data_IF_638146950469
#
_entry.id   IF_638146950469
#
_cell.length_a   1.000
_cell.length_b   1.000
_cell.length_c   1.000
_cell.angle_alpha   90.00
_cell.angle_beta   90.00
_cell.angle_gamma   90.00
#
_symmetry.space_group_name_H-M   'P 1'
#
loop_
_entity.id
_entity.type
_entity.pdbx_description
1 polymer ?
#
# COMPACT_ATOMS: atom_id res chain seq x y z
N UNK A 1 8.03 24.57 -3.66
CA UNK A 1 8.19 23.24 -4.18
C UNK A 1 7.16 22.26 -4.13
N UNK A 2 6.77 21.77 -5.12
CA UNK A 2 5.68 20.49 -5.13
C UNK A 2 6.27 19.04 -4.65
N UNK A 3 6.33 18.67 -3.68
CA UNK A 3 7.33 16.81 -3.87
C UNK A 3 6.11 16.22 -4.27
N UNK A 4 6.85 15.03 -4.99
CA UNK A 4 5.83 13.71 -5.37
C UNK A 4 5.98 13.29 -4.10
N UNK A 5 4.95 12.00 -3.22
CA UNK A 5 5.43 10.86 -2.67
C UNK A 5 4.75 9.92 -3.24
N UNK A 6 5.91 8.53 -2.38
CA UNK A 6 5.33 7.18 -3.09
C UNK A 6 5.56 6.72 -2.01
N UNK A 7 4.43 6.03 -1.11
CA UNK A 7 4.33 4.71 -0.21
C UNK A 7 4.03 3.64 -0.93
N UNK A 8 5.73 2.77 -0.85
CA UNK A 8 5.62 1.01 -1.58
C UNK A 8 6.12 0.41 -0.43
N UNK A 9 4.86 -0.36 -0.37
CA UNK A 9 4.86 -1.35 0.75
C UNK A 9 5.18 -2.99 0.35
N UNK A 10 5.37 -4.17 1.16
CA UNK A 10 5.61 -5.33 0.51
C UNK A 10 4.88 -5.89 1.53
N UNK A 11 3.96 -6.46 1.41
CA UNK A 11 3.28 -7.69 2.07
C UNK A 11 4.29 -8.76 2.83
N UNK A 12 3.77 -8.92 4.09
CA UNK A 12 4.41 -9.77 4.99
C UNK A 12 5.72 -10.37 5.10
N UNK A 13 6.50 -8.73 5.29
CA UNK A 13 8.04 -8.58 4.79
C UNK A 13 8.43 -7.74 6.47
N UNK A 14 9.43 -8.46 7.09
CA UNK A 14 9.97 -7.82 8.23
C UNK A 14 11.33 -7.57 7.95
N UNK A 15 11.73 -6.26 8.95
CA UNK A 15 13.18 -5.45 8.62
C UNK A 15 14.17 -6.67 7.62
N UNK A 16 14.44 -7.95 9.04
CA UNK A 16 15.47 -8.85 8.62
C UNK A 16 15.20 -9.38 7.49
N UNK A 17 13.81 -10.00 7.00
CA UNK A 17 13.45 -10.75 6.19
C UNK A 17 13.81 -9.63 4.86
N UNK A 18 14.28 -8.40 4.83
CA UNK A 18 14.45 -7.32 3.37
C UNK A 18 15.42 -7.48 3.22
N UNK A 19 16.36 -7.28 4.40
CA UNK A 19 17.62 -6.91 4.52
C UNK A 19 18.12 -8.63 3.74
N UNK A 20 17.69 -9.63 4.00
CA UNK A 20 18.57 -11.07 3.59
C UNK A 20 18.00 -11.30 2.12
N UNK A 21 16.74 -10.94 1.89
CA UNK A 21 16.19 -11.53 0.56
C UNK A 21 16.35 -10.66 -1.17
N UNK A 22 16.63 -9.02 0.00
CA UNK A 22 16.63 -8.06 -1.34
C UNK A 22 17.63 -7.33 -0.95
N UNK A 23 18.79 -7.90 -0.96
CA UNK A 23 20.40 -7.49 -0.58
C UNK A 23 20.52 -6.36 -1.60
N UNK A 24 20.00 -6.30 -2.79
CA UNK A 24 20.16 -5.14 -3.85
C UNK A 24 19.42 -4.12 -3.50
N UNK A 25 18.21 -4.63 -3.49
CA UNK A 25 16.96 -2.97 -2.78
C UNK A 25 17.80 -2.39 -1.62
N UNK A 26 18.53 -2.90 -1.01
CA UNK A 26 18.69 -2.69 0.71
C UNK A 26 20.14 -1.78 0.02
N UNK A 27 20.79 -1.93 -0.73
CA UNK A 27 22.04 -1.63 -0.75
C UNK A 27 21.91 -0.03 -1.55
N UNK A 28 20.54 -0.14 -2.49
CA UNK A 28 20.04 1.21 -3.06
C UNK A 28 20.09 1.87 -1.70
N UNK A 29 19.09 1.80 -1.14
CA UNK A 29 18.50 2.16 0.09
C UNK A 29 19.55 2.96 0.86
N UNK A 30 20.35 2.36 0.97
CA UNK A 30 21.77 3.00 2.06
C UNK A 30 22.70 3.80 0.86
N UNK A 31 22.50 3.46 -0.65
CA UNK A 31 23.23 4.31 -1.34
C UNK A 31 22.60 5.84 -1.55
N UNK A 32 21.70 6.11 -1.47
CA UNK A 32 20.24 6.97 -1.39
C UNK A 32 20.71 7.69 0.18
N UNK A 33 21.21 7.49 1.02
CA UNK A 33 20.50 8.08 2.22
C UNK A 33 19.76 7.80 2.95
N UNK A 34 18.65 6.82 2.31
CA UNK A 34 17.41 6.61 3.06
C UNK A 34 17.57 6.32 4.44
N UNK A 35 16.41 6.63 5.25
CA UNK A 35 16.00 6.53 6.70
C UNK A 35 15.65 5.70 6.92
N UNK A 36 15.90 4.68 7.66
CA UNK A 36 15.82 3.56 8.02
C UNK A 36 14.74 3.26 9.70
N UNK A 37 13.84 3.43 9.60
CA UNK A 37 13.01 3.21 11.24
C UNK A 37 13.16 2.03 11.85
N UNK A 38 14.11 2.29 12.87
CA UNK A 38 14.18 0.81 13.27
C UNK A 38 13.75 0.40 14.51
N UNK A 39 12.93 1.33 15.23
CA UNK A 39 11.82 1.54 16.50
C UNK A 39 10.83 1.21 15.57
N UNK A 40 10.18 1.35 14.16
CA UNK A 40 9.23 1.16 13.93
C UNK A 40 8.00 -0.42 14.08
N UNK A 41 7.37 -0.09 14.44
CA UNK A 41 6.50 -1.50 14.97
C UNK A 41 5.12 -1.69 14.30
N UNK A 42 4.32 -2.76 13.93
CA UNK A 42 3.10 -2.84 13.66
C UNK A 42 2.24 -2.78 15.00
N UNK A 43 1.14 -2.28 14.66
CA UNK A 43 0.12 -1.94 15.78
C UNK A 43 -0.64 -2.99 15.97
N UNK A 44 -0.84 -3.82 14.72
CA UNK A 44 -1.06 -4.95 15.39
C UNK A 44 -1.22 -6.27 14.09
N UNK A 45 -1.74 -7.52 14.06
CA UNK A 45 -1.31 -8.84 13.63
C UNK A 45 -1.70 -8.92 11.73
N UNK A 46 -2.66 -8.31 11.59
CA UNK A 46 -3.33 -7.91 10.10
C UNK A 46 -2.67 -6.83 9.66
N UNK A 47 -2.65 -6.67 7.86
CA UNK A 47 -2.68 -5.66 7.19
C UNK A 47 -3.13 -4.40 7.37
N UNK A 48 -4.55 -4.74 7.37
CA UNK A 48 -5.60 -3.59 7.71
C UNK A 48 -4.96 -2.65 8.95
N UNK A 49 -4.65 -3.47 10.31
CA UNK A 49 -4.46 -2.89 11.59
C UNK A 49 -2.93 -2.26 11.28
N UNK A 50 -2.37 -2.85 10.73
CA UNK A 50 -0.43 -2.33 10.41
C UNK A 50 -0.97 -0.48 9.11
N UNK A 51 -1.92 -1.03 8.37
CA UNK A 51 -2.05 -0.18 7.16
C UNK A 51 -3.04 1.20 7.46
N UNK A 52 -4.19 0.79 8.34
CA UNK A 52 -5.23 2.04 8.44
C UNK A 52 -4.54 3.12 9.45
N UNK A 53 -3.66 2.74 10.77
CA UNK A 53 -2.68 3.97 11.25
C UNK A 53 -1.83 4.47 10.55
N UNK A 54 -1.37 4.02 9.85
CA UNK A 54 -0.35 4.35 9.20
C UNK A 54 -0.86 5.54 8.37
N UNK A 55 -2.16 5.12 7.47
CA UNK A 55 -2.70 6.03 6.51
C UNK A 55 -3.30 7.09 6.91
N UNK A 56 -4.48 7.26 8.09
CA UNK A 56 -5.21 7.98 8.61
C UNK A 56 -4.64 8.37 10.36
N UNK A 57 -3.31 7.68 10.84
CA UNK A 57 -3.13 8.40 12.02
C UNK A 57 -4.18 8.18 13.28
N UNK A 58 -5.21 7.16 12.63
CA UNK A 58 -5.97 6.71 14.28
C UNK A 58 -5.95 4.52 13.73
N UNK A 59 -6.38 4.68 14.80
CA UNK A 59 -6.17 2.95 15.40
C UNK A 59 -7.77 2.48 14.54
N UNK A 60 -8.04 1.34 13.68
CA UNK A 60 -9.61 0.85 13.90
C UNK A 60 -10.71 0.77 14.78
N UNK A 61 -10.18 0.82 16.21
CA UNK A 61 -10.93 1.26 17.30
C UNK A 61 -11.58 2.51 17.48
N UNK A 62 -10.42 3.49 16.97
CA UNK A 62 -10.78 5.23 17.06
C UNK A 62 -12.02 5.22 15.73
N UNK A 63 -11.66 4.72 14.96
CA UNK A 63 -12.46 4.90 13.43
C UNK A 63 -13.99 4.10 13.61
N UNK A 64 -15.00 4.78 12.72
CA UNK A 64 -16.49 3.75 12.36
C UNK A 64 -15.99 2.38 12.19
N UNK A 65 -16.65 1.27 12.26
CA UNK A 65 -17.03 0.15 11.84
C UNK A 65 -17.03 -0.32 10.65
N UNK A 66 -15.65 -0.85 10.00
CA UNK A 66 -16.28 -1.26 8.66
C UNK A 66 -16.18 -2.67 8.04
N UNK A 67 -16.08 -2.93 9.00
CA UNK A 67 -15.67 -4.81 9.55
C UNK A 67 -17.00 -5.40 8.43
N UNK A 68 -16.37 -6.04 7.51
CA UNK A 68 -17.74 -6.55 6.68
C UNK A 68 -18.54 -8.04 7.54
N UNK A 69 -17.91 -8.52 8.87
CA UNK A 69 -18.64 -9.26 9.58
C UNK A 69 -19.75 -8.61 10.31
N UNK A 70 -20.09 -7.28 9.66
CA UNK A 70 -20.84 -6.46 10.75
C UNK A 70 -22.46 -6.12 9.61
N UNK A 71 -22.47 -7.15 8.00
CA UNK A 71 -22.91 -6.63 7.34
C UNK A 71 -23.69 -5.19 7.56
N UNK A 72 -24.88 -5.05 7.21
CA UNK A 72 -25.30 -3.82 6.94
C UNK A 72 -25.00 -2.76 7.93
N UNK A 73 -24.68 -3.04 9.22
CA UNK A 73 -24.53 -2.09 10.18
C UNK A 73 -22.54 -1.62 9.68
N UNK A 74 -21.77 -2.31 8.99
CA UNK A 74 -20.37 -2.12 8.26
C UNK A 74 -20.68 -0.72 7.76
N UNK A 75 -19.96 0.29 7.60
CA UNK A 75 -19.78 1.44 7.29
C UNK A 75 -18.67 1.05 6.04
N UNK A 76 -18.80 2.21 5.01
CA UNK A 76 -17.93 2.14 3.59
C UNK A 76 -16.64 2.53 4.36
N UNK A 77 -15.45 1.85 3.74
CA UNK A 77 -13.91 2.63 4.21
C UNK A 77 -13.72 3.95 3.91
N UNK A 78 -14.49 4.69 3.24
CA UNK A 78 -14.86 6.18 2.47
C UNK A 78 -14.78 7.29 4.06
N UNK A 79 -15.74 6.50 5.33
CA UNK A 79 -15.59 7.79 6.30
C UNK A 79 -14.16 7.67 6.86
N UNK A 80 -13.49 7.05 6.74
CA UNK A 80 -11.92 7.43 7.29
C UNK A 80 -10.93 8.21 6.48
N UNK A 81 -10.51 9.08 7.57
CA UNK A 81 -9.48 10.32 7.30
C UNK A 81 -8.17 10.06 6.43
N UNK A 82 -8.22 9.20 5.51
CA UNK A 82 -6.85 8.80 4.51
C UNK A 82 -6.05 9.54 4.40
N UNK A 83 -4.81 9.61 4.74
CA UNK A 83 -4.02 10.89 3.97
C UNK A 83 -4.46 10.84 2.44
N UNK A 84 -3.86 10.57 1.55
CA UNK A 84 -4.41 10.75 0.20
C UNK A 84 -5.66 11.73 -0.08
N UNK A 85 -6.61 11.90 1.14
CA UNK A 85 -7.50 13.09 0.73
C UNK A 85 -7.14 13.85 1.12
N UNK A 86 -6.09 14.41 2.08
CA UNK A 86 -6.07 15.39 2.58
C UNK A 86 -4.41 15.60 1.44
N UNK A 87 -3.98 14.84 0.21
CA UNK A 87 -3.57 15.21 -0.74
C UNK A 87 -4.28 15.91 -1.69
N UNK A 88 -5.52 15.01 -2.26
CA UNK A 88 -6.46 15.54 -2.88
C UNK A 88 -6.88 17.11 -3.00
N UNK A 89 -7.72 17.65 -1.97
CA UNK A 89 -7.69 18.94 -0.91
C UNK A 89 -6.83 20.09 -1.55
N UNK A 90 -5.15 19.27 -1.22
CA UNK A 90 -4.10 20.25 -1.61
C UNK A 90 -3.90 19.96 -3.28
N UNK A 91 -4.62 19.18 -3.87
CA UNK A 91 -4.05 19.62 -5.70
C UNK A 91 -3.06 18.80 -5.99
N UNK A 92 -3.21 17.39 -5.29
CA UNK A 92 -2.35 16.54 -6.11
C UNK A 92 -3.16 15.24 -6.34
N UNK A 93 -2.38 15.21 -7.31
CA UNK A 93 -3.04 13.81 -8.39
C UNK A 93 -2.70 12.90 -7.43
N UNK A 94 -3.49 11.67 -7.10
CA UNK A 94 -3.66 10.50 -6.13
C UNK A 94 -3.87 9.05 -7.05
N UNK A 95 -3.04 8.03 -6.54
CA UNK A 95 -2.96 6.76 -6.90
C UNK A 95 -2.92 5.73 -5.57
N UNK A 96 -3.73 4.73 -5.84
CA UNK A 96 -3.85 3.90 -5.12
C UNK A 96 -3.99 2.43 -5.43
N UNK A 97 -2.62 1.33 -5.23
CA UNK A 97 -2.74 0.05 -5.85
C UNK A 97 -2.62 -1.29 -5.07
N UNK A 98 -2.98 -2.14 -5.14
CA UNK A 98 -2.66 -3.45 -4.48
C UNK A 98 -2.52 -4.49 -5.66
N UNK A 99 -1.57 -5.40 -6.09
CA UNK A 99 -1.66 -6.51 -6.66
C UNK A 99 -2.05 -7.46 -6.62
N UNK A 100 -3.00 -7.63 -5.48
CA UNK A 100 -3.83 -8.85 -5.63
C UNK A 100 -5.23 -8.29 -5.17
N UNK A 101 -5.97 -7.90 -6.02
CA UNK A 101 -7.44 -7.45 -5.56
C UNK A 101 -8.19 -8.41 -4.49
N UNK A 102 -8.12 -9.64 -4.64
CA UNK A 102 -8.84 -10.55 -4.51
C UNK A 102 -8.89 -10.49 -3.12
N UNK A 103 -7.50 -10.15 -2.18
CA UNK A 103 -6.94 -9.93 -0.89
C UNK A 103 -6.52 -8.84 -0.37
N UNK A 104 -8.15 -7.58 -1.16
CA UNK A 104 -6.91 -6.36 -0.77
C UNK A 104 -7.42 -5.61 0.50
N UNK A 105 -6.52 -4.86 1.10
CA UNK A 105 -6.47 -4.46 2.16
C UNK A 105 -7.84 -3.97 3.04
N UNK A 106 -8.45 -3.35 1.89
CA UNK A 106 -9.85 -2.41 2.92
C UNK A 106 -11.23 -3.26 2.13
N UNK A 107 -10.68 -4.42 1.35
CA UNK A 107 -11.71 -5.03 0.31
C UNK A 107 -12.45 -6.71 1.11
N UNK A 108 -10.94 -7.20 1.55
CA UNK A 108 -11.31 -8.48 1.76
C UNK A 108 -12.22 -8.87 3.37
N UNK A 109 -11.83 -8.01 4.11
CA UNK A 109 -12.43 -8.34 5.56
C UNK A 109 -12.81 -6.79 5.89
N UNK A 110 -13.09 -6.10 5.08
CA UNK A 110 -13.54 -4.58 5.17
C UNK A 110 -14.25 -4.49 4.28
N UNK A 111 -15.60 -3.54 4.50
CA UNK A 111 -16.68 -3.50 3.85
C UNK A 111 -16.18 -3.03 2.23
N UNK A 112 -14.98 -2.45 1.99
CA UNK A 112 -14.52 -1.69 0.91
C UNK A 112 -15.20 -0.24 0.65
N UNK A 113 -14.76 0.35 -0.38
CA UNK A 113 -15.25 1.40 -0.76
C UNK A 113 -16.68 1.49 -1.73
N UNK A 114 -17.41 2.38 -1.37
CA UNK A 114 -18.39 2.66 -2.25
C UNK A 114 -17.88 3.87 -3.09
N UNK A 115 -17.21 4.93 -3.04
CA UNK A 115 -16.75 5.60 -4.10
C UNK A 115 -15.19 4.98 -4.67
N UNK A 116 -14.61 5.69 -6.07
CA UNK A 116 -13.46 5.25 -6.32
C UNK A 116 -12.21 6.19 -4.80
N UNK A 117 -11.39 5.78 -4.26
CA UNK A 117 -10.92 6.34 -3.35
C UNK A 117 -10.08 7.92 -3.53
N UNK A 118 -9.26 7.29 -4.91
CA UNK A 118 -8.04 7.86 -5.28
C UNK A 118 -8.45 8.22 -6.83
N UNK A 119 -7.63 9.40 -7.42
CA UNK A 119 -8.06 9.32 -8.83
C UNK A 119 -7.75 8.29 -9.61
N UNK A 120 -6.59 7.34 -9.79
CA UNK A 120 -6.26 6.30 -10.19
C UNK A 120 -6.67 5.00 -9.26
N UNK A 121 -6.91 4.41 -9.08
CA UNK A 121 -7.38 3.20 -8.27
C UNK A 121 -6.99 1.92 -9.05
N UNK A 122 -5.61 1.66 -8.62
CA UNK A 122 -5.15 0.03 -10.15
C UNK A 122 -5.66 -1.34 -9.59
N UNK A 123 -6.60 -1.50 -8.18
CA UNK A 123 -7.22 -2.32 -8.40
C UNK A 123 -8.11 -2.96 -9.03
N UNK A 124 -8.92 -1.93 -9.44
CA UNK A 124 -10.29 -1.63 -10.88
C UNK A 124 -9.28 -2.49 -12.03
N UNK A 125 -8.08 -2.37 -12.53
CA UNK A 125 -7.29 -3.07 -13.92
C UNK A 125 -7.00 -4.55 -12.84
N UNK A 126 -6.60 -4.68 -11.78
CA UNK A 126 -6.41 -5.61 -11.65
C UNK A 126 -7.24 -6.73 -11.60
N UNK A 127 -8.47 -6.38 -10.82
CA UNK A 127 -10.12 -7.14 -10.98
C UNK A 127 -10.61 -7.74 -12.34
N UNK A 128 -10.73 -6.40 -13.39
CA UNK A 128 -10.59 -6.81 -14.59
C UNK A 128 -9.85 -7.90 -15.41
N UNK A 129 -8.54 -7.23 -15.14
CA UNK A 129 -7.70 -8.31 -15.57
C UNK A 129 -7.47 -10.21 -15.28
N UNK A 130 -8.45 -10.41 -13.86
CA UNK A 130 -8.89 -11.52 -13.37
C UNK A 130 -8.84 -12.66 -14.27
N UNK A 131 -9.80 -12.04 -15.49
CA UNK A 131 -10.34 -13.27 -16.16
C UNK A 131 -9.13 -13.75 -17.17
N UNK A 132 -8.21 -13.12 -17.24
CA UNK A 132 -6.92 -12.96 -18.49
C UNK A 132 -6.24 -13.83 -17.53
N UNK A 133 -6.20 -14.49 -16.06
CA UNK A 133 -5.25 -14.77 -15.58
C UNK A 133 -5.19 -16.00 -15.97
N UNK A 134 -3.73 -16.95 -16.05
CA UNK A 134 -2.98 -17.93 -16.47
C UNK A 134 -3.57 -18.82 -14.63
N UNK A 135 -3.19 -20.20 -15.24
CA UNK A 135 -3.06 -20.99 -14.12
C UNK A 135 -1.96 -20.56 -12.89
N UNK A 136 -0.93 -19.92 -13.34
CA UNK A 136 -0.20 -19.23 -12.61
C UNK A 136 -0.82 -17.87 -12.15
N UNK A 137 -0.62 -17.92 -10.65
CA UNK A 137 -1.19 -17.23 -9.64
C UNK A 137 -0.92 -15.62 -9.47
N UNK A 138 0.30 -15.64 -9.84
CA UNK A 138 1.31 -14.51 -9.82
C UNK A 138 1.45 -13.97 -11.20
N UNK A 139 0.90 -14.53 -12.30
CA UNK A 139 1.59 -13.80 -12.99
C UNK A 139 -0.04 -13.56 -14.09
N UNK A 140 -0.36 -12.19 -14.84
CA UNK A 140 -1.20 -11.71 -15.49
C UNK A 140 -0.84 -11.70 -17.22
N UNK A 141 -1.02 -12.94 -18.05
CA UNK A 141 -1.16 -13.16 -19.27
C UNK A 141 1.15 -13.70 -18.98
N UNK A 142 1.54 -13.17 -19.06
CA UNK A 142 3.12 -13.56 -19.32
C UNK A 142 3.83 -12.76 -18.68
N UNK A 143 3.29 -11.59 -17.67
CA UNK A 143 3.87 -10.88 -16.91
C UNK A 143 3.67 -10.80 -15.65
N UNK A 144 4.75 -10.81 -14.83
CA UNK A 144 4.68 -10.92 -13.11
C UNK A 144 3.27 -9.56 -12.63
N UNK A 145 2.77 -9.80 -11.81
CA UNK A 145 1.89 -8.55 -11.41
C UNK A 145 2.61 -7.93 -10.42
N UNK A 146 3.61 -7.67 -9.99
CA UNK A 146 4.18 -6.84 -9.01
C UNK A 146 5.67 -6.00 -10.18
N UNK A 147 5.34 -6.42 -11.13
CA UNK A 147 6.37 -6.24 -12.21
C UNK A 147 4.89 -4.72 -13.56
N UNK A 148 3.95 -5.03 -13.37
CA UNK A 148 2.82 -4.18 -14.10
C UNK A 148 2.54 -3.51 -13.14
N UNK A 149 2.35 -3.80 -11.85
CA UNK A 149 1.98 -2.74 -10.31
C UNK A 149 3.40 -1.62 -10.75
N UNK A 150 4.47 -1.91 -10.34
CA UNK A 150 5.44 -1.14 -10.82
C UNK A 150 6.00 -0.39 -11.81
N UNK A 151 5.61 -0.85 -12.94
CA UNK A 151 5.28 -0.51 -13.72
C UNK A 151 4.37 1.06 -14.43
N UNK A 152 3.09 0.69 -13.75
CA UNK A 152 2.14 1.55 -13.80
C UNK A 152 2.03 2.46 -12.58
N UNK A 153 2.74 2.62 -11.94
CA UNK A 153 3.24 3.84 -11.14
C UNK A 153 4.14 4.69 -11.64
N UNK A 154 5.68 3.86 -12.39
CA UNK A 154 6.23 4.36 -12.85
C UNK A 154 5.66 5.24 -14.23
N UNK A 155 4.46 4.94 -14.92
CA UNK A 155 3.71 5.45 -16.04
C UNK A 155 3.26 6.56 -15.20
N UNK A 156 2.26 6.43 -14.01
CA UNK A 156 1.54 7.02 -13.57
C UNK A 156 2.61 8.54 -13.07
N UNK A 157 3.65 8.40 -12.06
CA UNK A 157 4.25 9.41 -12.24
C UNK A 157 5.51 10.51 -13.37
N UNK A 158 5.68 9.41 -14.51
CA UNK A 158 5.61 10.10 -15.46
C UNK A 158 4.88 11.07 -16.57
N UNK A 159 3.38 10.48 -16.01
CA UNK A 159 2.28 11.85 -16.85
C UNK A 159 1.57 12.71 -16.07
N UNK A 160 1.92 12.33 -14.49
CA UNK A 160 1.59 13.55 -13.09
C UNK A 160 2.87 14.57 -13.42
N UNK A 161 3.69 14.60 -13.44
CA UNK A 161 4.67 15.41 -14.16
C UNK A 161 5.31 15.48 -15.30
N UNK A 162 4.95 17.04 -15.70
CA UNK A 162 5.25 17.37 -16.91
C UNK A 162 6.44 17.97 -16.65
N UNK A 163 7.41 18.12 -15.22
CA UNK A 163 8.26 18.59 -14.72
C UNK A 163 9.12 17.67 -14.57
N UNK A 164 10.52 16.82 -15.09
CA UNK A 164 11.62 15.88 -14.74
C UNK A 164 11.41 15.46 -13.39
N UNK A 165 10.90 14.38 -13.05
CA UNK A 165 11.43 13.31 -11.86
C UNK A 165 13.20 13.59 -11.76
N UNK A 166 13.30 14.45 -10.34
CA UNK A 166 14.53 14.01 -10.16
C UNK A 166 15.05 13.43 -8.95
N UNK A 167 15.46 12.53 -8.85
CA UNK A 167 15.84 11.18 -7.64
C UNK A 167 15.79 11.51 -6.21
N UNK A 168 15.41 13.11 -5.85
CA UNK A 168 15.48 13.52 -4.41
C UNK A 168 14.10 13.32 -3.59
N UNK A 169 12.90 12.93 -4.70
CA UNK A 169 11.66 12.94 -4.09
C UNK A 169 11.25 11.73 -4.53
N UNK A 170 11.57 10.54 -4.30
CA UNK A 170 11.20 9.38 -3.80
C UNK A 170 11.87 9.23 -2.10
N UNK A 171 10.40 9.71 -1.20
CA UNK A 171 10.72 8.91 0.16
C UNK A 171 10.29 7.54 0.01
N UNK A 172 10.93 6.18 -0.19
CA UNK A 172 10.46 5.30 0.24
C UNK A 172 10.17 5.08 1.64
N UNK A 173 9.00 5.27 1.78
CA UNK A 173 8.65 4.39 3.47
C UNK A 173 8.50 2.90 2.88
N UNK A 174 9.81 2.57 3.45
CA UNK A 174 9.93 1.13 3.87
C UNK A 174 9.19 1.01 5.32
N UNK A 175 7.34 0.82 4.82
CA UNK A 175 6.88 0.03 5.28
C UNK A 175 6.94 -1.58 6.01
N UNK A 176 7.92 -1.52 7.14
CA UNK A 176 8.34 -3.16 7.18
C UNK A 176 7.66 -3.68 8.35
N UNK A 177 6.79 -4.90 7.96
CA UNK A 177 5.90 -5.10 8.61
C UNK A 177 6.93 -6.33 9.52
N UNK A 178 6.96 -6.00 10.93
CA UNK A 178 7.60 -7.30 11.26
C UNK A 178 7.01 -7.46 12.48
N UNK A 179 6.55 -8.68 11.87
CA UNK A 179 5.95 -10.05 12.87
C UNK A 179 7.16 -10.15 14.25
N UNK A 180 6.83 -9.60 14.93
CA UNK A 180 7.63 -10.41 16.59
C UNK A 180 5.88 -11.25 16.91
N UNK A 181 6.14 -12.59 16.55
CA UNK A 181 5.84 -13.78 17.41
C UNK A 181 6.72 -14.36 18.67
N UNK A 182 6.11 -13.32 19.75
CA UNK A 182 6.58 -13.88 21.03
C UNK A 182 5.88 -15.26 21.03
N UNK A 183 6.34 -16.43 20.98
CA UNK A 183 6.27 -17.37 21.68
C UNK A 183 6.46 -17.74 23.14
N UNK A 184 5.44 -17.48 24.11
CA UNK A 184 5.93 -17.87 25.30
C UNK A 184 5.02 -16.60 26.05
N UNK A 185 4.43 -16.79 27.38
CA UNK A 185 3.24 -16.18 27.92
C UNK A 185 1.89 -15.90 27.57
N UNK A 186 0.90 -16.83 28.13
CA UNK A 186 0.82 -17.74 29.04
C UNK A 186 0.17 -19.09 28.47
#
# INVERSE_FOLDING_TARGET
>A
MKLNVLIFGFDSMSRLNFIRQLPKSYTVLKSMNAIVLEGYNIVGDGTPQALIPMLTGFTELELPDTRRRMGSRAQYCDVYPFIWKDYQTHGYVTLYGEDTPEFGTYTYRLKGFQDQPTHHWLSTFFRDSMSEQKKDKFCLKNMPRHRLEVTGVLVFFSKVNLHKVTSESISMFEAVFTHSRRRGQT
#
